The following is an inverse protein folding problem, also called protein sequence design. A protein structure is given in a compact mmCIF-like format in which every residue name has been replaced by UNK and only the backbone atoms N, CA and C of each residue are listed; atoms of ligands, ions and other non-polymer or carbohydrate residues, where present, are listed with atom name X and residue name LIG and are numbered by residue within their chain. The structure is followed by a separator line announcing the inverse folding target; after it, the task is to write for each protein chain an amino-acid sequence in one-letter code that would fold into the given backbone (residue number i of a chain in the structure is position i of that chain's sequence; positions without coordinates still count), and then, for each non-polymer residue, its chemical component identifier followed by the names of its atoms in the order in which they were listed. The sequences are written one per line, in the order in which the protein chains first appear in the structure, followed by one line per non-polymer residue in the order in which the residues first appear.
data_IF_111866309992
#
_entry.id   IF_111866309992
#
_cell.length_a   1.000
_cell.length_b   1.000
_cell.length_c   1.000
_cell.angle_alpha   90.00
_cell.angle_beta   90.00
_cell.angle_gamma   90.00
#
_symmetry.space_group_name_H-M   'P 1'
#
loop_
_entity.id
_entity.type
_entity.pdbx_description
1 polymer ?
2 polymer ?
3 polymer ?
4 non-polymer ?
5 non-polymer ?
6 non-polymer ?
7 water ?
#
# COMPACT_ATOMS: atom_id res chain seq x y z
N UNK A 2 -16.53 -10.00 -7.18
CA UNK A 2 -15.85 -9.05 -8.07
C UNK A 2 -14.50 -8.53 -7.54
N UNK A 3 -13.54 -9.44 -7.38
CA UNK A 3 -12.13 -9.04 -7.44
C UNK A 3 -11.59 -9.00 -8.88
N UNK A 4 -12.49 -9.15 -9.92
CA UNK A 4 -12.39 -8.95 -11.38
C UNK A 4 -12.27 -7.50 -11.76
N UNK A 5 -12.14 -6.64 -10.76
CA UNK A 5 -11.79 -5.25 -11.00
C UNK A 5 -10.32 -5.11 -10.57
N UNK A 6 -9.62 -4.23 -11.26
CA UNK A 6 -8.29 -3.82 -10.86
C UNK A 6 -8.25 -2.31 -11.00
N UNK A 7 -7.27 -1.69 -10.33
CA UNK A 7 -7.03 -0.26 -10.41
C UNK A 7 -5.54 -0.03 -10.48
N UNK A 8 -5.11 0.78 -11.46
CA UNK A 8 -3.74 1.29 -11.50
C UNK A 8 -3.81 2.77 -11.18
N UNK A 9 -2.97 3.25 -10.26
CA UNK A 9 -2.90 4.65 -9.88
C UNK A 9 -1.50 5.18 -10.10
N UNK A 10 -1.41 6.27 -10.86
CA UNK A 10 -0.22 7.10 -10.90
C UNK A 10 -0.42 8.16 -9.83
N UNK A 11 0.41 8.15 -8.79
CA UNK A 11 0.26 9.05 -7.66
C UNK A 11 1.51 9.89 -7.53
N UNK A 12 1.34 11.18 -7.43
CA UNK A 12 2.45 12.11 -7.30
C UNK A 12 2.16 13.11 -6.21
N UNK A 13 3.24 13.64 -5.63
CA UNK A 13 3.05 14.77 -4.72
C UNK A 13 4.23 15.70 -4.75
N UNK A 14 3.97 16.92 -4.29
CA UNK A 14 5.05 17.85 -3.95
C UNK A 14 4.70 18.52 -2.63
N UNK A 15 5.69 18.64 -1.76
CA UNK A 15 5.49 19.14 -0.39
C UNK A 15 6.46 20.27 -0.11
N UNK A 16 5.94 21.40 0.31
CA UNK A 16 6.78 22.51 0.76
C UNK A 16 6.58 22.74 2.25
N UNK A 17 7.56 23.34 2.94
CA UNK A 17 8.83 23.88 2.46
C UNK A 17 9.90 22.81 2.30
N UNK A 18 9.56 21.53 2.52
CA UNK A 18 10.56 20.47 2.44
C UNK A 18 11.17 20.33 1.06
N UNK A 19 10.44 20.72 0.02
CA UNK A 19 10.86 20.54 -1.35
C UNK A 19 11.01 19.05 -1.66
N UNK A 20 9.99 18.27 -1.28
CA UNK A 20 10.00 16.82 -1.43
C UNK A 20 8.93 16.42 -2.43
N UNK A 21 9.35 15.67 -3.45
CA UNK A 21 8.45 15.16 -4.46
C UNK A 21 8.37 13.67 -4.36
N UNK A 22 7.32 13.10 -4.96
CA UNK A 22 7.25 11.66 -5.12
C UNK A 22 6.48 11.36 -6.40
N UNK A 23 6.81 10.26 -7.06
CA UNK A 23 6.08 9.79 -8.24
C UNK A 23 6.08 8.27 -8.17
N UNK A 24 4.91 7.65 -8.19
CA UNK A 24 4.84 6.18 -8.08
C UNK A 24 3.64 5.68 -8.86
N UNK A 25 3.67 4.40 -9.19
CA UNK A 25 2.50 3.69 -9.71
C UNK A 25 2.11 2.61 -8.72
N UNK A 26 0.82 2.42 -8.53
CA UNK A 26 0.28 1.40 -7.64
C UNK A 26 -0.70 0.54 -8.43
N UNK A 27 -0.69 -0.77 -8.19
CA UNK A 27 -1.64 -1.72 -8.76
C UNK A 27 -2.32 -2.45 -7.61
N UNK A 28 -3.63 -2.26 -7.50
CA UNK A 28 -4.40 -2.95 -6.43
C UNK A 28 -3.74 -2.80 -5.05
N UNK A 29 -3.22 -1.63 -4.76
CA UNK A 29 -2.66 -1.38 -3.44
C UNK A 29 -1.19 -1.71 -3.26
N UNK A 30 -0.54 -2.30 -4.26
CA UNK A 30 0.90 -2.58 -4.21
C UNK A 30 1.65 -1.66 -5.17
N UNK A 31 2.82 -1.20 -4.76
CA UNK A 31 3.62 -0.32 -5.61
C UNK A 31 4.25 -1.11 -6.76
N UNK A 32 4.06 -0.62 -8.01
CA UNK A 32 4.81 -1.21 -9.11
C UNK A 32 6.22 -0.65 -9.11
N UNK A 33 6.34 0.68 -9.03
CA UNK A 33 7.64 1.34 -9.05
C UNK A 33 7.46 2.74 -8.49
N UNK A 34 8.59 3.35 -8.16
CA UNK A 34 8.63 4.79 -7.95
C UNK A 34 9.88 5.38 -8.60
N UNK A 35 9.91 6.70 -8.74
CA UNK A 35 11.08 7.40 -9.24
C UNK A 35 11.84 7.93 -8.02
N UNK A 36 13.10 7.52 -7.88
CA UNK A 36 13.93 8.04 -6.82
C UNK A 36 14.33 9.47 -7.20
N UNK A 37 13.98 10.42 -6.32
CA UNK A 37 14.13 11.83 -6.64
C UNK A 37 15.55 12.32 -6.49
N UNK A 38 16.36 11.61 -5.76
CA UNK A 38 17.77 11.95 -5.64
C UNK A 38 18.59 11.35 -6.77
N UNK A 39 18.48 10.02 -6.96
CA UNK A 39 19.23 9.34 -8.00
C UNK A 39 18.62 9.51 -9.38
N UNK A 40 17.35 9.98 -9.45
CA UNK A 40 16.68 10.27 -10.73
C UNK A 40 16.58 8.99 -11.54
N UNK A 41 16.01 7.97 -10.90
CA UNK A 41 15.92 6.72 -11.64
C UNK A 41 14.68 5.95 -11.21
N UNK A 42 14.24 5.05 -12.08
CA UNK A 42 13.10 4.19 -11.74
C UNK A 42 13.56 3.06 -10.83
N UNK A 43 12.83 2.87 -9.72
CA UNK A 43 13.10 1.82 -8.73
C UNK A 43 11.90 0.88 -8.77
N UNK A 44 12.07 -0.31 -9.31
CA UNK A 44 10.99 -1.31 -9.38
C UNK A 44 10.79 -1.97 -8.02
N UNK A 45 9.53 -2.15 -7.62
CA UNK A 45 9.32 -2.63 -6.24
C UNK A 45 9.81 -4.05 -6.08
N UNK A 46 9.54 -4.91 -7.07
CA UNK A 46 10.18 -6.22 -7.18
C UNK A 46 11.17 -6.14 -8.34
N UNK A 47 12.42 -6.56 -8.10
CA UNK A 47 13.44 -6.30 -9.09
C UNK A 47 13.13 -6.89 -10.46
N UNK A 48 12.44 -8.03 -10.51
CA UNK A 48 12.19 -8.67 -11.78
C UNK A 48 11.24 -7.83 -12.65
N UNK A 49 10.45 -6.91 -12.06
CA UNK A 49 9.58 -6.10 -12.93
C UNK A 49 10.37 -5.35 -13.99
N UNK A 50 11.62 -4.97 -13.69
CA UNK A 50 12.47 -4.28 -14.65
C UNK A 50 12.91 -5.12 -15.84
N UNK A 51 12.77 -6.45 -15.75
CA UNK A 51 12.96 -7.33 -16.89
C UNK A 51 11.71 -7.44 -17.74
N UNK A 52 10.55 -7.07 -17.21
CA UNK A 52 9.29 -7.28 -17.91
C UNK A 52 8.73 -6.01 -18.53
N UNK A 53 9.10 -4.84 -18.03
CA UNK A 53 8.54 -3.59 -18.50
C UNK A 53 9.60 -2.51 -18.36
N UNK A 54 9.33 -1.35 -18.94
CA UNK A 54 10.19 -0.19 -18.78
C UNK A 54 9.36 1.03 -18.40
N UNK A 55 10.06 2.08 -18.02
CA UNK A 55 9.46 3.37 -17.71
C UNK A 55 10.49 4.44 -17.95
N UNK A 56 10.05 5.59 -18.39
CA UNK A 56 10.96 6.69 -18.71
C UNK A 56 10.87 7.70 -17.58
N UNK A 57 11.88 7.71 -16.71
CA UNK A 57 11.80 8.57 -15.52
C UNK A 57 11.86 10.06 -15.85
N UNK A 58 12.48 10.45 -16.98
CA UNK A 58 12.64 11.89 -17.26
C UNK A 58 11.27 12.61 -17.36
N UNK A 59 10.29 11.94 -17.97
CA UNK A 59 8.96 12.54 -18.05
C UNK A 59 8.31 12.68 -16.70
N UNK A 60 8.49 11.69 -15.84
CA UNK A 60 7.96 11.78 -14.46
C UNK A 60 8.57 12.97 -13.73
N UNK A 61 9.89 13.17 -13.92
CA UNK A 61 10.55 14.27 -13.24
C UNK A 61 10.06 15.62 -13.78
N UNK A 62 9.66 15.68 -15.07
CA UNK A 62 9.09 16.93 -15.54
C UNK A 62 7.74 17.17 -14.91
N UNK A 63 6.95 16.09 -14.71
CA UNK A 63 5.69 16.28 -14.01
C UNK A 63 5.94 16.85 -12.61
N UNK A 64 7.01 16.40 -11.93
CA UNK A 64 7.25 16.94 -10.59
C UNK A 64 7.54 18.43 -10.65
N UNK A 65 8.20 18.92 -11.71
CA UNK A 65 8.40 20.37 -11.86
C UNK A 65 7.04 21.08 -11.98
N UNK A 66 6.09 20.50 -12.74
CA UNK A 66 4.74 21.10 -12.84
C UNK A 66 4.06 21.06 -11.47
N UNK A 67 4.21 19.93 -10.75
CA UNK A 67 3.51 19.80 -9.48
C UNK A 67 4.04 20.83 -8.48
N UNK A 68 5.33 21.11 -8.48
CA UNK A 68 5.89 22.12 -7.58
C UNK A 68 5.32 23.49 -7.91
N UNK A 69 5.30 23.85 -9.20
CA UNK A 69 4.74 25.14 -9.60
C UNK A 69 3.25 25.23 -9.23
N UNK A 70 2.50 24.14 -9.40
CA UNK A 70 1.07 24.14 -9.07
C UNK A 70 0.88 24.24 -7.56
N UNK A 71 1.74 23.58 -6.78
CA UNK A 71 1.63 23.75 -5.33
C UNK A 71 1.81 25.20 -4.93
N UNK A 72 2.81 25.86 -5.51
CA UNK A 72 3.04 27.27 -5.18
C UNK A 72 1.81 28.13 -5.51
N UNK A 73 1.20 27.87 -6.68
CA UNK A 73 -0.03 28.60 -7.05
C UNK A 73 -1.14 28.32 -6.04
N UNK A 74 -1.33 27.05 -5.70
CA UNK A 74 -2.45 26.67 -4.82
C UNK A 74 -2.25 27.18 -3.41
N UNK A 75 -1.00 27.21 -2.95
CA UNK A 75 -0.69 27.73 -1.62
C UNK A 75 -1.13 29.18 -1.52
N UNK A 76 -0.74 30.00 -2.51
CA UNK A 76 -1.21 31.39 -2.54
C UNK A 76 -2.73 31.47 -2.68
N UNK A 77 -3.30 30.65 -3.57
CA UNK A 77 -4.74 30.78 -3.86
C UNK A 77 -5.56 30.49 -2.62
N UNK A 78 -5.08 29.58 -1.77
CA UNK A 78 -5.73 29.23 -0.52
C UNK A 78 -5.47 30.28 0.58
N UNK A 79 -4.78 31.39 0.27
CA UNK A 79 -4.30 32.33 1.31
C UNK A 79 -3.39 31.62 2.32
N UNK A 80 -2.51 30.76 1.81
CA UNK A 80 -1.49 30.12 2.66
C UNK A 80 -2.14 29.30 3.77
N UNK A 81 -3.14 28.52 3.39
CA UNK A 81 -3.74 27.60 4.34
C UNK A 81 -2.86 26.36 4.45
N UNK A 82 -2.29 26.07 5.60
CA UNK A 82 -1.42 24.90 5.74
C UNK A 82 -2.21 23.62 6.01
N UNK A 83 -1.51 22.50 5.82
CA UNK A 83 -2.13 21.21 6.07
C UNK A 83 -2.36 21.00 7.57
N UNK A 84 -3.45 20.31 7.91
CA UNK A 84 -3.65 19.86 9.28
C UNK A 84 -2.96 18.52 9.48
N UNK A 85 -2.09 18.42 10.49
CA UNK A 85 -1.39 17.15 10.69
C UNK A 85 -2.40 16.10 11.13
N UNK A 86 -2.24 14.89 10.59
CA UNK A 86 -2.99 13.71 11.00
C UNK A 86 -1.94 12.67 11.43
N UNK A 87 -1.89 12.28 12.69
CA UNK A 87 -0.80 11.39 13.17
C UNK A 87 -1.00 9.97 12.69
N UNK A 88 0.08 9.19 12.60
CA UNK A 88 -0.02 7.82 12.15
C UNK A 88 -0.50 6.86 13.22
N UNK A 89 -1.04 5.76 12.75
CA UNK A 89 -1.20 4.58 13.58
C UNK A 89 -0.20 3.53 13.11
N UNK A 90 0.31 2.74 14.04
CA UNK A 90 1.47 1.91 13.75
C UNK A 90 1.17 0.48 14.18
N UNK A 91 1.55 -0.46 13.33
CA UNK A 91 1.39 -1.88 13.64
C UNK A 91 2.72 -2.56 13.35
N UNK A 92 3.21 -3.45 14.23
CA UNK A 92 4.41 -4.23 13.95
C UNK A 92 3.97 -5.66 13.79
N UNK A 93 4.48 -6.34 12.76
CA UNK A 93 4.19 -7.75 12.56
C UNK A 93 5.40 -8.38 11.91
N UNK A 94 5.34 -9.68 11.64
CA UNK A 94 6.46 -10.36 11.00
C UNK A 94 6.01 -10.94 9.67
N UNK A 95 7.00 -11.20 8.81
CA UNK A 95 6.73 -11.79 7.50
C UNK A 95 6.04 -13.15 7.65
N UNK A 96 6.38 -13.89 8.69
CA UNK A 96 5.83 -15.23 8.83
C UNK A 96 5.89 -15.63 10.31
N UNK A 97 5.26 -16.73 10.69
CA UNK A 97 5.26 -17.11 12.11
C UNK A 97 6.69 -17.30 12.61
N UNK A 98 6.94 -16.76 13.80
CA UNK A 98 8.31 -16.69 14.32
C UNK A 98 8.74 -18.03 14.93
N UNK A 99 9.96 -18.45 14.58
CA UNK A 99 10.61 -19.62 15.17
C UNK A 99 11.99 -19.20 15.65
N UNK A 100 12.39 -19.71 16.81
CA UNK A 100 13.66 -19.36 17.43
C UNK A 100 14.83 -19.53 16.45
N UNK A 101 15.58 -18.45 16.24
CA UNK A 101 16.79 -18.41 15.41
C UNK A 101 16.55 -18.69 13.92
N UNK A 102 15.29 -18.67 13.43
CA UNK A 102 15.05 -18.87 12.01
C UNK A 102 14.83 -17.51 11.39
N UNK A 103 15.60 -17.14 10.36
CA UNK A 103 15.55 -15.77 9.85
C UNK A 103 14.11 -15.34 9.49
N UNK A 104 13.79 -14.10 9.78
CA UNK A 104 12.44 -13.55 9.54
C UNK A 104 12.60 -12.07 9.27
N UNK A 105 11.47 -11.35 9.15
CA UNK A 105 11.51 -9.92 8.88
C UNK A 105 10.47 -9.30 9.79
N UNK A 106 10.90 -8.29 10.54
CA UNK A 106 9.97 -7.43 11.27
C UNK A 106 9.47 -6.35 10.32
N UNK A 107 8.17 -6.07 10.36
CA UNK A 107 7.52 -5.12 9.47
C UNK A 107 6.89 -4.07 10.37
N UNK A 108 7.25 -2.81 10.17
CA UNK A 108 6.58 -1.70 10.82
C UNK A 108 5.73 -1.02 9.79
N UNK A 109 4.43 -1.06 10.01
CA UNK A 109 3.45 -0.53 9.06
C UNK A 109 2.89 0.73 9.67
N UNK A 110 3.08 1.87 8.98
CA UNK A 110 2.69 3.17 9.51
C UNK A 110 1.55 3.66 8.60
N UNK A 111 0.41 4.06 9.16
CA UNK A 111 -0.77 4.22 8.34
C UNK A 111 -1.58 5.46 8.75
N UNK A 112 -2.35 6.01 7.81
CA UNK A 112 -3.34 7.03 8.11
C UNK A 112 -2.71 8.34 8.61
N UNK A 113 -1.68 8.81 7.90
CA UNK A 113 -1.02 10.04 8.32
C UNK A 113 -0.85 11.03 7.18
N UNK A 114 -0.69 12.29 7.56
CA UNK A 114 -0.25 13.32 6.63
C UNK A 114 0.24 14.51 7.44
N UNK A 115 1.20 15.31 6.94
CA UNK A 115 1.86 15.23 5.62
C UNK A 115 2.85 14.06 5.60
N UNK A 116 3.35 13.73 4.42
CA UNK A 116 4.22 12.56 4.25
C UNK A 116 5.68 12.86 4.62
N UNK A 117 5.91 13.00 5.92
CA UNK A 117 7.23 13.15 6.49
C UNK A 117 7.15 12.43 7.83
N UNK A 118 8.07 11.49 8.06
CA UNK A 118 7.98 10.65 9.26
C UNK A 118 9.38 10.21 9.58
N UNK A 119 9.69 10.10 10.87
CA UNK A 119 10.96 9.55 11.25
C UNK A 119 10.73 8.23 11.95
N UNK A 120 11.29 7.16 11.40
CA UNK A 120 11.03 5.81 11.86
C UNK A 120 12.38 5.19 12.22
N UNK A 121 12.48 4.69 13.48
CA UNK A 121 13.70 4.06 13.97
C UNK A 121 13.30 2.74 14.56
N UNK A 122 14.05 1.69 14.24
CA UNK A 122 13.90 0.44 14.97
C UNK A 122 14.79 0.49 16.19
N UNK A 123 14.27 0.00 17.31
CA UNK A 123 15.04 -0.16 18.53
C UNK A 123 15.08 -1.64 18.89
N UNK A 124 16.27 -2.15 19.22
CA UNK A 124 16.41 -3.47 19.81
C UNK A 124 16.95 -3.31 21.21
N UNK A 125 16.25 -3.87 22.19
CA UNK A 125 16.61 -3.65 23.60
C UNK A 125 16.88 -2.18 23.92
N UNK A 126 16.05 -1.30 23.36
CA UNK A 126 16.18 0.12 23.65
C UNK A 126 17.19 0.87 22.81
N UNK A 127 17.94 0.20 21.93
CA UNK A 127 18.98 0.92 21.19
C UNK A 127 18.72 0.93 19.70
N UNK A 128 19.01 2.02 19.00
CA UNK A 128 18.70 2.08 17.58
C UNK A 128 19.47 1.03 16.77
N UNK A 129 18.76 0.38 15.86
CA UNK A 129 19.34 -0.55 14.91
C UNK A 129 19.26 0.11 13.54
N UNK A 130 20.40 0.57 13.03
CA UNK A 130 20.41 1.51 11.91
C UNK A 130 20.54 0.85 10.54
N UNK A 131 21.40 -0.15 10.39
CA UNK A 131 21.67 -0.78 9.10
C UNK A 131 20.99 -2.14 8.98
N UNK A 132 20.78 -2.56 7.71
CA UNK A 132 19.94 -3.68 7.36
C UNK A 132 18.50 -3.31 7.10
N UNK A 133 18.06 -2.15 7.52
CA UNK A 133 16.67 -1.76 7.37
C UNK A 133 16.43 -1.31 5.94
N UNK A 134 15.21 -1.51 5.46
CA UNK A 134 14.80 -0.89 4.20
C UNK A 134 13.40 -0.31 4.39
N UNK A 135 12.95 0.51 3.43
CA UNK A 135 11.67 1.15 3.63
C UNK A 135 11.05 1.48 2.28
N UNK A 136 9.73 1.61 2.28
CA UNK A 136 9.02 2.00 1.07
C UNK A 136 8.91 3.51 1.02
N UNK A 137 8.58 4.02 -0.20
CA UNK A 137 8.10 5.39 -0.25
C UNK A 137 6.70 5.52 0.40
N UNK A 138 6.11 6.73 0.35
CA UNK A 138 4.80 6.95 0.90
C UNK A 138 3.74 6.43 -0.05
N UNK A 139 2.92 5.51 0.41
CA UNK A 139 1.93 4.89 -0.47
C UNK A 139 0.59 5.58 -0.29
N UNK A 140 -0.18 5.77 -1.35
CA UNK A 140 -1.39 6.61 -1.27
C UNK A 140 -2.54 5.85 -0.64
N UNK A 141 -3.46 6.60 -0.05
CA UNK A 141 -4.74 6.07 0.43
C UNK A 141 -5.87 6.85 -0.20
N UNK A 142 -7.06 6.21 -0.25
CA UNK A 142 -8.23 6.83 -0.86
C UNK A 142 -8.69 8.07 -0.10
N UNK A 143 -8.35 8.20 1.19
CA UNK A 143 -8.67 9.40 1.94
C UNK A 143 -7.58 10.45 1.84
N UNK A 144 -6.58 10.19 1.00
CA UNK A 144 -5.49 11.12 0.67
C UNK A 144 -4.50 11.29 1.79
N UNK A 145 -4.58 10.41 2.81
CA UNK A 145 -3.50 10.21 3.76
C UNK A 145 -2.50 9.25 3.14
N UNK A 146 -1.52 8.78 3.93
CA UNK A 146 -0.47 7.94 3.38
C UNK A 146 -0.25 6.75 4.31
N UNK A 147 0.43 5.73 3.75
CA UNK A 147 0.93 4.62 4.54
C UNK A 147 2.33 4.28 4.08
N UNK A 148 3.03 3.44 4.86
CA UNK A 148 4.44 3.23 4.61
C UNK A 148 4.88 1.97 5.35
N UNK A 149 5.83 1.23 4.76
CA UNK A 149 6.35 0.02 5.40
C UNK A 149 7.84 0.17 5.63
N UNK A 150 8.32 -0.29 6.80
CA UNK A 150 9.75 -0.38 7.08
C UNK A 150 10.04 -1.82 7.46
N UNK A 151 11.17 -2.34 7.01
CA UNK A 151 11.46 -3.76 7.18
C UNK A 151 12.81 -3.96 7.87
N UNK A 152 12.87 -4.96 8.76
CA UNK A 152 14.11 -5.31 9.46
C UNK A 152 14.28 -6.83 9.45
N UNK A 153 15.18 -7.39 8.62
CA UNK A 153 15.53 -8.81 8.74
C UNK A 153 16.16 -9.07 10.11
N UNK A 154 15.83 -10.22 10.71
CA UNK A 154 16.33 -10.47 12.07
C UNK A 154 16.27 -11.97 12.38
N UNK A 155 17.02 -12.32 13.43
CA UNK A 155 17.03 -13.68 13.99
C UNK A 155 16.21 -13.68 15.29
N UNK A 156 15.06 -14.35 15.34
CA UNK A 156 14.22 -14.29 16.56
C UNK A 156 14.92 -14.86 17.78
N UNK A 157 14.70 -14.18 18.92
CA UNK A 157 15.27 -14.58 20.18
C UNK A 157 14.27 -14.21 21.25
N UNK A 158 14.11 -15.06 22.28
CA UNK A 158 13.13 -14.68 23.30
C UNK A 158 13.67 -13.66 24.26
N UNK A 159 14.93 -13.29 24.15
CA UNK A 159 15.47 -12.34 25.10
C UNK A 159 15.47 -10.93 24.55
N UNK A 160 15.40 -10.76 23.23
CA UNK A 160 15.42 -9.44 22.67
C UNK A 160 14.01 -8.85 22.67
N UNK A 161 13.93 -7.54 22.80
CA UNK A 161 12.65 -6.89 22.57
C UNK A 161 12.88 -5.83 21.51
N UNK A 162 11.84 -5.54 20.73
CA UNK A 162 11.91 -4.54 19.68
C UNK A 162 10.88 -3.44 19.86
N UNK A 163 11.19 -2.27 19.33
CA UNK A 163 10.17 -1.23 19.25
C UNK A 163 10.34 -0.56 17.91
N UNK A 164 9.23 -0.25 17.26
CA UNK A 164 9.26 0.65 16.14
C UNK A 164 8.86 2.01 16.67
N UNK A 165 9.80 2.95 16.59
CA UNK A 165 9.63 4.28 17.15
C UNK A 165 9.33 5.23 16.00
N UNK A 166 8.17 5.89 16.07
CA UNK A 166 7.69 6.73 14.98
C UNK A 166 7.48 8.16 15.49
N UNK A 167 8.10 9.12 14.81
CA UNK A 167 7.91 10.53 15.10
C UNK A 167 7.20 11.18 13.93
N UNK A 168 6.26 12.06 14.25
CA UNK A 168 5.46 12.77 13.26
C UNK A 168 4.87 14.04 13.90
N UNK A 169 4.71 15.08 13.09
CA UNK A 169 4.22 16.35 13.61
C UNK A 169 2.87 16.21 14.31
N UNK A 170 2.03 15.27 13.88
CA UNK A 170 0.72 15.08 14.51
C UNK A 170 0.75 14.42 15.88
N UNK A 171 1.89 13.88 16.31
CA UNK A 171 2.02 13.17 17.58
C UNK A 171 2.58 14.10 18.66
N UNK A 172 2.08 13.97 19.90
CA UNK A 172 2.60 14.75 21.01
C UNK A 172 3.92 14.22 21.52
N UNK A 173 4.21 12.94 21.26
CA UNK A 173 5.45 12.31 21.69
C UNK A 173 5.69 11.14 20.77
N UNK A 174 6.92 10.62 20.71
CA UNK A 174 7.19 9.49 19.80
C UNK A 174 6.26 8.32 20.14
N UNK A 175 5.74 7.68 19.09
CA UNK A 175 4.96 6.48 19.28
C UNK A 175 5.92 5.29 19.26
N UNK A 176 5.85 4.42 20.28
CA UNK A 176 6.73 3.25 20.40
C UNK A 176 5.88 2.00 20.36
N UNK A 177 5.91 1.28 19.24
CA UNK A 177 5.11 0.06 19.09
C UNK A 177 6.00 -1.14 19.38
N UNK A 178 5.64 -1.88 20.41
CA UNK A 178 6.55 -2.89 20.93
C UNK A 178 6.29 -4.23 20.24
N UNK A 179 7.33 -5.05 20.13
CA UNK A 179 7.15 -6.41 19.65
C UNK A 179 8.16 -7.29 20.35
N UNK A 180 7.74 -8.49 20.74
CA UNK A 180 8.71 -9.46 21.21
C UNK A 180 8.21 -10.88 20.95
N UNK A 181 9.15 -11.82 20.92
CA UNK A 181 8.87 -13.22 20.69
C UNK A 181 8.72 -13.90 22.04
N UNK A 182 7.60 -14.57 22.24
CA UNK A 182 7.35 -15.27 23.49
C UNK A 182 7.56 -16.78 23.32
N UNK A 183 8.06 -17.39 24.38
CA UNK A 183 8.50 -18.80 24.37
C UNK A 183 7.45 -19.79 23.86
N UNK B 3 16.92 19.74 10.62
CA UNK B 3 17.14 20.68 11.72
C UNK B 3 16.12 20.49 12.86
N UNK B 4 16.56 20.73 14.09
CA UNK B 4 15.66 20.63 15.22
C UNK B 4 14.67 21.77 15.28
N UNK B 5 13.51 21.49 15.86
CA UNK B 5 12.56 22.56 16.07
C UNK B 5 11.87 23.03 14.82
N UNK B 6 11.80 22.20 13.77
CA UNK B 6 11.16 22.58 12.52
C UNK B 6 9.68 22.31 12.66
N UNK B 7 8.91 23.37 12.90
CA UNK B 7 7.46 23.28 12.93
C UNK B 7 6.83 24.25 11.95
N UNK B 8 7.56 24.57 10.88
CA UNK B 8 7.05 25.45 9.86
C UNK B 8 5.76 24.85 9.29
N UNK B 9 4.78 25.67 8.93
CA UNK B 9 3.59 25.12 8.24
C UNK B 9 3.97 24.39 6.96
N UNK B 10 3.21 23.35 6.67
CA UNK B 10 3.43 22.58 5.45
C UNK B 10 2.28 22.78 4.47
N UNK B 11 2.60 22.58 3.19
CA UNK B 11 1.63 22.75 2.11
C UNK B 11 1.87 21.61 1.13
N UNK B 12 0.80 20.86 0.81
CA UNK B 12 0.90 19.60 0.06
C UNK B 12 0.00 19.63 -1.17
N UNK B 13 0.52 19.15 -2.30
CA UNK B 13 -0.25 18.99 -3.52
C UNK B 13 -0.06 17.56 -4.02
N UNK B 14 -1.18 16.87 -4.29
CA UNK B 14 -1.14 15.52 -4.81
C UNK B 14 -1.91 15.51 -6.13
N UNK B 15 -1.40 14.74 -7.07
CA UNK B 15 -2.07 14.43 -8.33
C UNK B 15 -2.20 12.92 -8.43
N UNK B 16 -3.42 12.41 -8.64
CA UNK B 16 -3.67 10.97 -8.75
C UNK B 16 -4.42 10.70 -10.03
N UNK B 17 -3.91 9.81 -10.87
CA UNK B 17 -4.63 9.33 -12.05
C UNK B 17 -4.99 7.88 -11.82
N UNK B 18 -6.28 7.59 -11.71
CA UNK B 18 -6.75 6.26 -11.41
C UNK B 18 -7.39 5.65 -12.63
N UNK B 19 -6.90 4.50 -13.05
CA UNK B 19 -7.50 3.70 -14.11
C UNK B 19 -8.22 2.51 -13.49
N UNK B 20 -9.54 2.47 -13.61
CA UNK B 20 -10.39 1.43 -13.06
C UNK B 20 -10.81 0.51 -14.19
N UNK B 21 -10.58 -0.80 -14.01
CA UNK B 21 -10.81 -1.80 -15.04
C UNK B 21 -11.85 -2.80 -14.58
N UNK B 22 -12.83 -3.06 -15.46
CA UNK B 22 -13.98 -3.91 -15.19
C UNK B 22 -13.96 -4.93 -16.30
N UNK B 23 -13.87 -6.21 -15.91
CA UNK B 23 -13.92 -7.34 -16.83
C UNK B 23 -12.82 -7.26 -17.89
N UNK B 24 -11.60 -7.45 -17.40
CA UNK B 24 -10.44 -7.23 -18.23
C UNK B 24 -10.37 -5.76 -18.55
N UNK B 25 -10.40 -5.39 -19.83
CA UNK B 25 -10.43 -3.99 -20.20
C UNK B 25 -11.72 -3.66 -20.94
N UNK B 26 -12.74 -4.47 -20.79
CA UNK B 26 -13.98 -4.19 -21.50
C UNK B 26 -14.55 -2.82 -21.07
N UNK B 27 -14.55 -2.54 -19.77
CA UNK B 27 -15.02 -1.25 -19.27
C UNK B 27 -13.90 -0.59 -18.49
N UNK B 28 -13.59 0.66 -18.84
CA UNK B 28 -12.48 1.37 -18.23
C UNK B 28 -12.95 2.76 -17.84
N UNK B 29 -12.58 3.21 -16.65
CA UNK B 29 -12.89 4.56 -16.19
C UNK B 29 -11.62 5.20 -15.66
N UNK B 30 -11.32 6.42 -16.12
CA UNK B 30 -10.22 7.23 -15.61
C UNK B 30 -10.74 8.30 -14.68
N UNK B 31 -10.13 8.43 -13.48
CA UNK B 31 -10.45 9.49 -12.52
C UNK B 31 -9.14 10.19 -12.21
N UNK B 32 -8.97 11.42 -12.67
CA UNK B 32 -7.84 12.32 -12.41
C UNK B 32 -8.23 13.26 -11.26
N UNK B 33 -7.46 13.24 -10.17
CA UNK B 33 -7.83 13.96 -8.97
C UNK B 33 -6.69 14.86 -8.53
N UNK B 34 -7.00 16.10 -8.18
CA UNK B 34 -6.03 17.03 -7.60
C UNK B 34 -6.42 17.22 -6.14
N UNK B 35 -5.44 17.15 -5.24
CA UNK B 35 -5.69 17.25 -3.80
C UNK B 35 -4.75 18.29 -3.19
N UNK B 36 -5.34 19.32 -2.58
CA UNK B 36 -4.55 20.31 -1.86
C UNK B 36 -4.67 20.01 -0.37
N UNK B 37 -3.52 19.73 0.27
CA UNK B 37 -3.50 19.35 1.69
C UNK B 37 -4.25 18.03 1.84
N UNK B 38 -5.45 18.01 2.43
CA UNK B 38 -6.17 16.73 2.44
C UNK B 38 -7.50 16.85 1.71
N UNK B 39 -7.68 17.86 0.85
CA UNK B 39 -8.97 18.07 0.22
C UNK B 39 -8.85 18.02 -1.31
N UNK B 40 -9.58 17.06 -1.91
CA UNK B 40 -9.66 17.01 -3.37
C UNK B 40 -10.37 18.27 -3.85
N UNK B 41 -9.74 18.97 -4.78
CA UNK B 41 -10.27 20.26 -5.24
C UNK B 41 -10.90 20.22 -6.63
N UNK B 42 -10.40 19.35 -7.52
CA UNK B 42 -10.90 19.28 -8.91
C UNK B 42 -10.64 17.87 -9.40
N UNK B 43 -11.50 17.38 -10.31
CA UNK B 43 -11.35 16.03 -10.84
C UNK B 43 -11.80 15.99 -12.30
N UNK B 44 -11.15 15.15 -13.09
CA UNK B 44 -11.63 14.73 -14.40
C UNK B 44 -12.11 13.30 -14.28
N UNK B 45 -13.36 13.03 -14.61
CA UNK B 45 -13.92 11.69 -14.63
C UNK B 45 -14.26 11.39 -16.08
N UNK B 46 -13.72 10.29 -16.62
CA UNK B 46 -14.01 9.97 -18.02
C UNK B 46 -15.48 9.68 -18.27
N UNK B 47 -16.28 9.36 -17.24
CA UNK B 47 -17.71 9.22 -17.48
C UNK B 47 -18.39 10.58 -17.71
N UNK B 48 -17.70 11.67 -17.35
CA UNK B 48 -18.18 13.04 -17.56
C UNK B 48 -17.50 13.66 -18.78
N UNK B 49 -16.19 13.56 -18.85
CA UNK B 49 -15.49 14.05 -20.03
C UNK B 49 -15.03 15.48 -19.94
N UNK B 50 -15.13 16.10 -18.77
CA UNK B 50 -14.58 17.44 -18.55
C UNK B 50 -14.25 17.51 -17.07
N UNK B 51 -13.52 18.54 -16.67
CA UNK B 51 -13.17 18.71 -15.27
C UNK B 51 -14.34 19.33 -14.50
N UNK B 52 -14.40 19.01 -13.21
CA UNK B 52 -15.43 19.54 -12.33
C UNK B 52 -14.78 19.91 -11.01
N UNK B 53 -15.12 21.10 -10.51
CA UNK B 53 -14.66 21.53 -9.20
C UNK B 53 -15.27 20.65 -8.12
N UNK B 54 -14.43 20.22 -7.19
CA UNK B 54 -14.90 19.46 -6.03
C UNK B 54 -15.06 20.39 -4.85
N UNK B 55 -14.20 21.40 -4.75
CA UNK B 55 -14.34 22.46 -3.77
C UNK B 55 -14.18 23.78 -4.49
N UNK B 56 -14.53 24.89 -3.81
CA UNK B 56 -14.38 26.18 -4.45
C UNK B 56 -12.94 26.45 -4.87
N UNK B 57 -11.97 25.91 -4.11
CA UNK B 57 -10.57 26.14 -4.44
C UNK B 57 -10.25 25.66 -5.83
N UNK B 58 -10.91 24.60 -6.27
CA UNK B 58 -10.67 24.02 -7.59
C UNK B 58 -11.40 24.68 -8.75
N UNK B 59 -12.37 25.56 -8.47
CA UNK B 59 -13.18 26.15 -9.55
C UNK B 59 -12.34 26.83 -10.62
N UNK B 60 -11.34 27.64 -10.29
CA UNK B 60 -10.53 28.27 -11.34
C UNK B 60 -9.84 27.25 -12.24
N UNK B 61 -9.41 26.12 -11.71
CA UNK B 61 -8.72 25.15 -12.54
C UNK B 61 -9.69 24.41 -13.42
N UNK B 62 -10.86 24.05 -12.88
CA UNK B 62 -11.83 23.39 -13.74
C UNK B 62 -12.18 24.28 -14.92
N UNK B 63 -12.42 25.58 -14.67
CA UNK B 63 -12.76 26.51 -15.76
C UNK B 63 -11.62 26.62 -16.76
N UNK B 64 -10.39 26.74 -16.26
CA UNK B 64 -9.25 26.96 -17.16
C UNK B 64 -8.97 25.71 -18.00
N UNK B 65 -8.96 24.56 -17.36
CA UNK B 65 -8.70 23.33 -18.07
C UNK B 65 -9.83 23.01 -19.01
N UNK B 66 -11.09 23.38 -18.66
CA UNK B 66 -12.15 23.06 -19.58
C UNK B 66 -12.15 23.96 -20.81
N UNK B 67 -11.33 25.04 -20.80
CA UNK B 67 -11.19 25.92 -21.95
C UNK B 67 -10.13 25.40 -22.91
N UNK B 68 -9.47 24.27 -22.59
CA UNK B 68 -8.33 23.76 -23.36
C UNK B 68 -8.77 22.53 -24.17
N UNK B 69 -8.98 22.74 -25.46
CA UNK B 69 -9.38 21.65 -26.32
C UNK B 69 -8.36 20.52 -26.33
N UNK B 70 -7.07 20.86 -26.32
CA UNK B 70 -6.10 19.80 -26.43
C UNK B 70 -6.10 18.92 -25.18
N UNK B 71 -6.03 19.56 -24.02
CA UNK B 71 -6.07 18.78 -22.78
C UNK B 71 -7.32 17.91 -22.72
N UNK B 72 -8.47 18.47 -23.05
CA UNK B 72 -9.70 17.66 -22.94
C UNK B 72 -9.69 16.49 -23.91
N UNK B 73 -9.25 16.69 -25.16
CA UNK B 73 -9.21 15.58 -26.10
C UNK B 73 -8.22 14.51 -25.66
N UNK B 74 -7.10 14.95 -25.10
CA UNK B 74 -6.11 13.98 -24.65
C UNK B 74 -6.69 13.15 -23.52
N UNK B 75 -7.35 13.84 -22.56
CA UNK B 75 -7.92 13.10 -21.43
C UNK B 75 -9.07 12.19 -21.87
N UNK B 76 -9.87 12.62 -22.85
CA UNK B 76 -10.97 11.78 -23.32
C UNK B 76 -10.46 10.51 -24.00
N UNK B 77 -9.26 10.55 -24.61
CA UNK B 77 -8.73 9.37 -25.26
C UNK B 77 -7.88 8.53 -24.32
N UNK B 78 -7.60 9.05 -23.14
CA UNK B 78 -6.68 8.38 -22.22
C UNK B 78 -7.17 7.01 -21.75
N UNK B 79 -8.47 6.75 -21.68
CA UNK B 79 -8.87 5.36 -21.37
C UNK B 79 -8.21 4.36 -22.31
N UNK B 80 -7.96 4.75 -23.56
CA UNK B 80 -7.27 3.84 -24.49
C UNK B 80 -5.75 4.05 -24.45
N UNK B 81 -5.30 5.31 -24.57
CA UNK B 81 -3.87 5.58 -24.77
C UNK B 81 -3.05 5.41 -23.49
N UNK B 82 -3.69 5.47 -22.34
CA UNK B 82 -3.02 5.39 -21.05
C UNK B 82 -3.51 4.18 -20.26
N UNK B 83 -4.80 4.12 -19.92
CA UNK B 83 -5.29 3.04 -19.07
C UNK B 83 -5.14 1.69 -19.75
N UNK B 84 -5.74 1.51 -20.96
CA UNK B 84 -5.66 0.20 -21.59
C UNK B 84 -4.23 -0.13 -21.99
N UNK B 85 -3.47 0.89 -22.38
CA UNK B 85 -2.06 0.67 -22.71
C UNK B 85 -1.33 0.08 -21.51
N UNK B 86 -1.44 0.74 -20.35
CA UNK B 86 -0.68 0.30 -19.19
C UNK B 86 -1.15 -1.04 -18.67
N UNK B 87 -2.47 -1.32 -18.80
CA UNK B 87 -2.99 -2.63 -18.43
C UNK B 87 -2.31 -3.70 -19.25
N UNK B 88 -2.17 -3.44 -20.55
CA UNK B 88 -1.50 -4.41 -21.40
C UNK B 88 -0.05 -4.59 -21.05
N UNK B 89 0.64 -3.49 -20.69
CA UNK B 89 2.07 -3.57 -20.34
C UNK B 89 2.24 -4.46 -19.12
N UNK B 90 1.40 -4.26 -18.10
CA UNK B 90 1.65 -4.91 -16.84
C UNK B 90 0.90 -6.21 -16.62
N UNK B 91 -0.03 -6.58 -17.51
CA UNK B 91 -0.94 -7.70 -17.25
C UNK B 91 -0.24 -8.97 -16.80
N UNK B 92 0.84 -9.37 -17.49
CA UNK B 92 1.42 -10.69 -17.26
C UNK B 92 2.05 -10.85 -15.88
N UNK B 93 2.41 -9.75 -15.20
CA UNK B 93 3.09 -9.82 -13.90
C UNK B 93 2.30 -9.15 -12.78
N UNK B 94 1.06 -8.71 -13.06
CA UNK B 94 0.26 -8.07 -12.05
C UNK B 94 -1.08 -8.80 -11.98
N UNK B 95 -1.92 -8.53 -12.99
CA UNK B 95 -3.19 -9.23 -13.14
C UNK B 95 -2.99 -10.74 -13.05
N UNK B 96 -2.00 -11.25 -13.78
CA UNK B 96 -1.76 -12.69 -13.85
C UNK B 96 -0.78 -13.23 -12.80
N UNK B 97 -0.36 -12.40 -11.84
CA UNK B 97 0.61 -12.88 -10.84
C UNK B 97 -0.08 -13.86 -9.91
N UNK B 98 0.57 -15.00 -9.65
CA UNK B 98 0.03 -16.03 -8.77
C UNK B 98 1.16 -16.56 -7.92
N UNK B 99 1.02 -16.50 -6.60
CA UNK B 99 2.03 -17.00 -5.66
C UNK B 99 1.31 -17.85 -4.64
N UNK B 100 1.74 -19.07 -4.51
CA UNK B 100 1.11 -20.03 -3.62
C UNK B 100 1.50 -19.77 -2.17
N UNK B 101 0.53 -19.80 -1.26
CA UNK B 101 0.82 -19.64 0.17
C UNK B 101 1.46 -20.87 0.81
N UNK B 102 2.20 -20.62 1.89
CA UNK B 102 2.66 -21.69 2.74
C UNK B 102 1.69 -21.72 3.92
N UNK B 103 1.17 -22.91 4.21
CA UNK B 103 0.14 -23.09 5.23
C UNK B 103 0.75 -23.90 6.36
N UNK B 104 0.62 -23.37 7.58
CA UNK B 104 1.04 -24.09 8.77
C UNK B 104 -0.03 -24.01 9.85
N UNK B 105 -0.11 -25.02 10.71
CA UNK B 105 -1.06 -25.04 11.82
C UNK B 105 -0.30 -25.24 13.12
N UNK B 106 -0.68 -24.50 14.17
CA UNK B 106 -0.06 -24.67 15.47
C UNK B 106 -1.01 -24.18 16.55
N UNK B 107 -0.95 -24.73 17.74
CA UNK B 107 -1.76 -24.22 18.85
C UNK B 107 -1.17 -22.93 19.38
N UNK B 108 -2.05 -22.07 19.92
CA UNK B 108 -1.64 -20.72 20.30
C UNK B 108 -0.87 -20.71 21.61
N UNK B 109 -1.12 -21.69 22.45
CA UNK B 109 -0.44 -21.82 23.74
C UNK B 109 -0.50 -23.29 24.12
N UNK B 110 0.26 -23.65 25.15
CA UNK B 110 0.34 -25.03 25.62
C UNK B 110 -0.64 -25.19 26.79
N UNK B 111 -1.85 -25.66 26.50
CA UNK B 111 -2.85 -25.93 27.52
C UNK B 111 -3.35 -27.37 27.49
N UNK B 112 -3.77 -27.91 28.63
CA UNK B 112 -4.16 -29.33 28.67
C UNK B 112 -5.41 -29.56 27.84
N UNK B 113 -5.52 -30.79 27.32
CA UNK B 113 -6.72 -31.19 26.60
C UNK B 113 -7.96 -31.04 27.49
N UNK B 114 -9.11 -30.78 26.86
CA UNK B 114 -10.43 -30.71 27.48
C UNK B 114 -10.73 -29.34 28.11
N UNK B 115 -9.90 -28.31 27.84
CA UNK B 115 -10.15 -26.91 28.19
C UNK B 115 -9.92 -26.10 26.91
N UNK B 116 -10.05 -24.78 26.99
CA UNK B 116 -10.06 -23.97 25.77
C UNK B 116 -8.65 -23.71 25.20
N UNK B 117 -8.53 -23.80 23.88
CA UNK B 117 -7.31 -23.41 23.19
C UNK B 117 -7.70 -22.72 21.90
N UNK B 118 -6.75 -22.05 21.29
CA UNK B 118 -6.94 -21.38 20.02
C UNK B 118 -5.97 -22.05 19.06
N UNK B 119 -6.49 -22.68 18.01
CA UNK B 119 -5.62 -23.24 17.00
C UNK B 119 -5.43 -22.21 15.90
N UNK B 120 -4.21 -22.07 15.40
CA UNK B 120 -3.84 -21.05 14.44
C UNK B 120 -3.57 -21.71 13.09
N UNK B 121 -4.25 -21.25 12.04
CA UNK B 121 -3.86 -21.60 10.67
C UNK B 121 -3.22 -20.37 10.05
N UNK B 122 -1.92 -20.46 9.83
CA UNK B 122 -1.15 -19.38 9.23
C UNK B 122 -1.05 -19.63 7.73
N UNK B 123 -1.44 -18.66 6.94
CA UNK B 123 -1.45 -18.77 5.48
C UNK B 123 -0.62 -17.60 4.99
N UNK B 124 0.60 -17.89 4.53
CA UNK B 124 1.70 -16.93 4.40
C UNK B 124 2.10 -16.80 2.93
N UNK B 125 2.28 -15.59 2.44
CA UNK B 125 3.07 -15.40 1.25
C UNK B 125 2.34 -15.52 -0.08
N UNK B 126 1.03 -15.28 -0.12
CA UNK B 126 0.25 -15.56 -1.31
C UNK B 126 -0.09 -14.30 -2.08
N UNK B 127 -0.47 -14.53 -3.34
CA UNK B 127 -0.92 -13.44 -4.23
C UNK B 127 -1.76 -14.09 -5.31
N UNK B 128 -2.93 -13.52 -5.68
CA UNK B 128 -3.55 -12.27 -5.21
C UNK B 128 -4.25 -12.46 -3.89
N UNK B 129 -4.94 -11.44 -3.43
CA UNK B 129 -5.47 -11.48 -2.08
C UNK B 129 -6.73 -12.29 -1.85
N UNK B 130 -7.47 -12.63 -2.89
CA UNK B 130 -8.67 -13.46 -2.78
C UNK B 130 -8.31 -14.86 -2.29
N UNK B 131 -8.84 -15.28 -1.14
CA UNK B 131 -8.51 -16.60 -0.61
C UNK B 131 -9.66 -17.05 0.25
N UNK B 132 -9.79 -18.36 0.43
CA UNK B 132 -10.77 -18.92 1.36
C UNK B 132 -10.05 -19.86 2.30
N UNK B 133 -10.17 -19.60 3.60
CA UNK B 133 -9.48 -20.37 4.64
C UNK B 133 -10.54 -20.83 5.61
N UNK B 134 -10.69 -22.14 5.73
CA UNK B 134 -11.77 -22.71 6.52
C UNK B 134 -11.25 -23.79 7.45
N UNK B 135 -11.94 -23.98 8.56
CA UNK B 135 -11.58 -24.96 9.58
C UNK B 135 -12.61 -26.08 9.63
N UNK B 136 -12.12 -27.33 9.86
CA UNK B 136 -12.93 -28.52 10.00
C UNK B 136 -12.51 -29.28 11.22
N UNK B 137 -13.49 -29.89 11.89
CA UNK B 137 -13.27 -30.77 13.01
C UNK B 137 -13.87 -32.11 12.61
N UNK B 138 -13.01 -33.12 12.51
CA UNK B 138 -13.39 -34.45 12.07
C UNK B 138 -14.21 -34.37 10.78
N UNK B 139 -13.80 -33.46 9.88
CA UNK B 139 -14.45 -33.30 8.59
C UNK B 139 -15.66 -32.39 8.55
N UNK B 140 -16.17 -31.92 9.69
CA UNK B 140 -17.33 -31.04 9.70
C UNK B 140 -16.87 -29.61 9.90
N UNK B 141 -17.43 -28.66 9.13
CA UNK B 141 -16.90 -27.29 9.20
C UNK B 141 -17.24 -26.63 10.52
N UNK B 142 -16.27 -25.88 11.05
CA UNK B 142 -16.46 -25.06 12.25
C UNK B 142 -16.47 -23.62 11.80
N UNK B 143 -17.54 -22.86 12.24
CA UNK B 143 -17.64 -21.43 11.86
C UNK B 143 -17.81 -20.50 13.05
N UNK B 144 -18.57 -20.91 14.08
CA UNK B 144 -18.91 -19.98 15.16
C UNK B 144 -17.67 -19.51 15.92
N UNK B 145 -16.67 -20.36 16.06
CA UNK B 145 -15.53 -19.98 16.86
C UNK B 145 -14.31 -19.53 16.06
N UNK B 146 -14.48 -19.01 14.86
CA UNK B 146 -13.40 -18.64 13.96
C UNK B 146 -13.19 -17.14 14.01
N UNK B 147 -11.94 -16.74 14.08
CA UNK B 147 -11.59 -15.31 14.06
C UNK B 147 -10.31 -15.20 13.27
N UNK B 148 -10.05 -14.04 12.69
CA UNK B 148 -8.90 -13.87 11.82
C UNK B 148 -8.24 -12.51 12.05
N UNK B 149 -6.98 -12.41 11.62
CA UNK B 149 -6.34 -11.11 11.46
C UNK B 149 -6.98 -10.31 10.35
N UNK B 150 -7.71 -10.96 9.45
CA UNK B 150 -8.10 -10.33 8.18
C UNK B 150 -6.94 -10.48 7.22
N UNK B 151 -7.11 -9.91 6.03
CA UNK B 151 -6.10 -9.98 4.99
C UNK B 151 -5.03 -8.93 5.27
N UNK B 152 -3.78 -9.35 5.35
CA UNK B 152 -2.66 -8.48 5.68
C UNK B 152 -1.83 -8.33 4.41
N UNK B 153 -1.68 -7.08 3.93
CA UNK B 153 -0.80 -6.80 2.79
C UNK B 153 0.61 -6.53 3.33
N UNK B 154 1.61 -7.31 2.88
CA UNK B 154 2.94 -7.15 3.42
C UNK B 154 3.76 -6.01 2.80
N UNK B 155 3.27 -5.45 1.70
CA UNK B 155 3.94 -4.35 1.05
C UNK B 155 4.85 -4.79 -0.05
N UNK B 156 5.01 -6.09 -0.25
CA UNK B 156 6.00 -6.70 -1.13
C UNK B 156 5.33 -7.63 -2.13
N UNK B 157 4.08 -7.34 -2.48
CA UNK B 157 3.28 -8.15 -3.41
C UNK B 157 3.01 -9.55 -2.87
N UNK B 158 2.94 -9.68 -1.54
CA UNK B 158 2.41 -10.89 -0.94
C UNK B 158 1.48 -10.47 0.16
N UNK B 159 0.59 -11.40 0.49
CA UNK B 159 -0.35 -11.25 1.61
C UNK B 159 -0.12 -12.38 2.61
N UNK B 160 -0.68 -12.17 3.80
CA UNK B 160 -0.71 -13.25 4.77
C UNK B 160 -2.00 -13.09 5.57
N UNK B 161 -2.31 -14.14 6.33
CA UNK B 161 -3.46 -14.05 7.21
C UNK B 161 -3.28 -15.15 8.26
N UNK B 162 -3.83 -14.93 9.46
CA UNK B 162 -4.00 -16.00 10.45
C UNK B 162 -5.49 -16.20 10.59
N UNK B 163 -5.93 -17.47 10.56
CA UNK B 163 -7.34 -17.81 10.74
C UNK B 163 -7.34 -18.80 11.90
N UNK B 164 -7.99 -18.42 12.99
CA UNK B 164 -7.88 -19.08 14.29
C UNK B 164 -9.21 -19.71 14.67
N UNK B 165 -9.13 -20.85 15.34
CA UNK B 165 -10.31 -21.57 15.79
C UNK B 165 -10.24 -21.80 17.28
N UNK B 166 -11.22 -21.31 18.02
CA UNK B 166 -11.30 -21.63 19.44
C UNK B 166 -11.84 -23.06 19.56
N UNK B 167 -11.10 -23.95 20.23
CA UNK B 167 -11.56 -25.32 20.34
C UNK B 167 -11.42 -25.79 21.78
N UNK B 168 -12.12 -26.88 22.06
CA UNK B 168 -11.88 -27.66 23.29
C UNK B 168 -11.43 -29.01 22.75
N UNK B 169 -10.14 -29.20 22.54
CA UNK B 169 -9.69 -30.40 21.84
C UNK B 169 -9.75 -31.60 22.75
N UNK B 170 -10.20 -32.71 22.17
CA UNK B 170 -10.27 -34.00 22.83
C UNK B 170 -9.34 -34.97 22.13
N UNK B 171 -8.74 -35.89 22.90
CA UNK B 171 -7.85 -36.85 22.29
C UNK B 171 -8.57 -37.55 21.14
N UNK B 172 -7.86 -37.74 20.02
CA UNK B 172 -8.41 -38.44 18.89
C UNK B 172 -9.00 -37.53 17.81
N UNK B 173 -9.32 -36.30 18.16
CA UNK B 173 -9.92 -35.40 17.17
C UNK B 173 -8.87 -34.95 16.15
N UNK B 174 -9.29 -34.78 14.91
CA UNK B 174 -8.45 -34.25 13.83
C UNK B 174 -9.06 -32.93 13.36
N UNK B 175 -8.27 -31.87 13.42
CA UNK B 175 -8.66 -30.56 12.93
C UNK B 175 -7.94 -30.31 11.61
N UNK B 176 -8.63 -29.78 10.61
CA UNK B 176 -8.04 -29.50 9.31
C UNK B 176 -8.27 -28.04 8.96
N UNK B 177 -7.22 -27.37 8.47
CA UNK B 177 -7.33 -26.06 7.86
C UNK B 177 -7.23 -26.29 6.36
N UNK B 178 -8.21 -25.79 5.62
CA UNK B 178 -8.26 -25.95 4.17
C UNK B 178 -8.20 -24.60 3.52
N UNK B 179 -7.30 -24.45 2.55
CA UNK B 179 -7.09 -23.20 1.83
C UNK B 179 -7.42 -23.37 0.35
N UNK B 180 -8.31 -22.53 -0.16
CA UNK B 180 -8.52 -22.43 -1.61
C UNK B 180 -8.06 -21.08 -2.12
N UNK B 181 -7.31 -21.10 -3.24
CA UNK B 181 -6.63 -19.90 -3.72
C UNK B 181 -6.34 -20.08 -5.20
N UNK B 182 -6.36 -19.00 -6.01
CA UNK B 182 -6.19 -19.16 -7.47
C UNK B 182 -4.83 -19.72 -7.87
N UNK B 183 -3.84 -19.74 -6.98
CA UNK B 183 -2.54 -20.31 -7.33
C UNK B 183 -2.51 -21.82 -7.32
N UNK B 184 -3.53 -22.51 -6.79
CA UNK B 184 -3.51 -23.97 -6.74
C UNK B 184 -4.79 -24.54 -7.33
N UNK B 185 -4.66 -25.71 -7.98
CA UNK B 185 -5.79 -26.34 -8.63
C UNK B 185 -6.60 -27.23 -7.68
N UNK B 186 -6.04 -27.60 -6.53
CA UNK B 186 -6.74 -28.41 -5.54
C UNK B 186 -6.53 -27.69 -4.22
N UNK B 187 -7.39 -27.90 -3.23
CA UNK B 187 -7.21 -27.16 -1.97
C UNK B 187 -5.93 -27.61 -1.27
N UNK B 188 -5.33 -26.70 -0.50
CA UNK B 188 -4.23 -27.09 0.39
C UNK B 188 -4.86 -27.45 1.71
N UNK B 189 -4.38 -28.51 2.34
CA UNK B 189 -4.91 -28.89 3.64
C UNK B 189 -3.78 -29.21 4.59
N UNK B 190 -3.95 -28.80 5.85
CA UNK B 190 -3.01 -29.11 6.90
C UNK B 190 -3.80 -29.55 8.11
N UNK B 191 -3.41 -30.70 8.71
CA UNK B 191 -4.12 -31.29 9.84
C UNK B 191 -3.36 -31.04 11.14
N UNK B 192 -4.10 -31.01 12.24
CA UNK B 192 -3.54 -31.04 13.59
C UNK B 192 -4.35 -32.05 14.39
N UNK B 193 -3.66 -33.03 14.96
CA UNK B 193 -4.30 -34.09 15.72
C UNK B 193 -4.19 -33.83 17.21
N UNK B 194 -5.33 -33.83 17.89
CA UNK B 194 -5.36 -33.61 19.33
C UNK B 194 -4.92 -34.86 20.05
N UNK C 2 11.05 -4.75 -24.22
CA UNK C 2 9.83 -4.81 -23.42
C UNK C 2 8.95 -3.58 -23.68
N UNK C 3 7.69 -3.64 -23.25
CA UNK C 3 6.79 -2.51 -23.37
C UNK C 3 7.00 -1.52 -22.24
N UNK C 4 6.53 -0.29 -22.42
CA UNK C 4 6.77 0.80 -21.49
C UNK C 4 5.47 1.27 -20.86
N UNK C 5 5.45 1.40 -19.52
CA UNK C 5 4.35 2.10 -18.90
C UNK C 5 4.43 3.57 -19.34
N UNK C 6 3.28 4.19 -19.52
CA UNK C 6 3.20 5.58 -19.92
C UNK C 6 2.54 6.38 -18.81
N UNK C 7 2.95 7.63 -18.69
CA UNK C 7 2.32 8.50 -17.70
C UNK C 7 1.39 9.50 -18.37
N UNK C 8 0.49 10.07 -17.58
CA UNK C 8 -0.23 11.27 -17.97
C UNK C 8 0.49 12.49 -17.45
N UNK C 9 0.65 13.49 -18.32
CA UNK C 9 1.35 14.70 -17.93
C UNK C 9 0.42 15.65 -17.18
N UNK C 10 0.99 16.37 -16.23
CA UNK C 10 0.21 17.26 -15.37
C UNK C 10 0.03 18.61 -16.07
N UNK C 11 -1.19 19.15 -16.15
CA UNK C 11 -1.35 20.50 -16.68
C UNK C 11 -1.08 21.55 -15.62
N UNK C 12 -0.63 22.73 -16.08
CA UNK C 12 -0.45 23.86 -15.17
C UNK C 12 -1.79 24.43 -14.72
N UNK C 13 -1.95 24.58 -13.39
CA UNK C 13 -3.13 25.26 -12.83
C UNK C 13 -3.13 26.73 -13.25
N UNK C 14 -4.27 27.36 -13.00
CA UNK C 14 -4.41 28.74 -13.46
C UNK C 14 -3.81 29.72 -12.46
N UNK C 15 -3.01 30.65 -12.96
CA UNK C 15 -2.49 31.75 -12.13
C UNK C 15 -3.68 32.64 -11.74
#
# INVERSE_FOLDING_TARGET
MIKEEHVIIQAEFYLNPDQSGEFMFDFDGDEIFHVDMAKKETVWRLEEFGRFASFEAQGALANIAVDKANLEIMTKRSNYTPITNVPPEVTVLTNSPVELREPNVLICFIDKFTPPVVNVTWLRNGKPVTTGVSETVFLPREDHLFRKFHYLPFLPSTEDVYDCRVEHWGLDEPLLKHWEFDA
MGSMGDTRPRFLWQLKFECHFFNGTERVRLLERCIYNQEESVRFDSDVGEYRAVTELGRPDAEYWNSQKDLLEQRRAAVDTYCRHNYGVGESFTVQRRVEPKVTVYPSKTQPLQHHNLLVCSVSGFYPGSIEVRWFRNGQEEKAGVVSTGLIQNGDWTFQTLVMLETVPRSGEVYTCQVEHPSVTSPLTVEWRA
VVLSFELLHAPATVCGPKKS
#
